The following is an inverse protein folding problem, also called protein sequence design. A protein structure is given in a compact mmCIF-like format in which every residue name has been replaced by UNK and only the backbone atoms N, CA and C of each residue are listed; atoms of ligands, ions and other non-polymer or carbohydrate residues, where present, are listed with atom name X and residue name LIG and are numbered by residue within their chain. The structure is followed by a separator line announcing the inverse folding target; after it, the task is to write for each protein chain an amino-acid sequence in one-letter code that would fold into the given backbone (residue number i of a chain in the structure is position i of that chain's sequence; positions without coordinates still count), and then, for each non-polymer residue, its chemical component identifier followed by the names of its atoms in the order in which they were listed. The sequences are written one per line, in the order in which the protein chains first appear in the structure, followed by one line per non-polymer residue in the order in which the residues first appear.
data_IF_830958146825
#
_entry.id   IF_830958146825
#
_cell.length_a   1.000
_cell.length_b   1.000
_cell.length_c   1.000
_cell.angle_alpha   90.00
_cell.angle_beta   90.00
_cell.angle_gamma   90.00
#
_symmetry.space_group_name_H-M   'P 1'
#
loop_
_entity.id
_entity.type
_entity.pdbx_description
1 polymer ?
#
# COMPACT_ATOMS: atom_id res chain seq x y z
N UNK A 1 19.15 0.09 -4.18
CA UNK A 1 19.87 1.37 -4.26
C UNK A 1 19.36 2.67 -2.90
N UNK A 2 20.16 3.17 -3.06
CA UNK A 2 19.87 3.92 -1.41
C UNK A 2 18.71 5.17 -2.11
N UNK A 3 17.91 5.23 -0.89
CA UNK A 3 16.84 6.55 -1.48
C UNK A 3 17.02 7.88 -1.36
N UNK A 4 18.33 8.58 -0.80
CA UNK A 4 19.21 9.29 -1.03
C UNK A 4 19.85 9.78 -2.48
N UNK A 5 20.10 8.52 -2.96
CA UNK A 5 20.95 8.35 -4.55
C UNK A 5 19.88 8.54 -5.92
N UNK A 6 18.17 8.35 -5.38
CA UNK A 6 17.35 8.64 -6.08
C UNK A 6 17.30 9.68 -6.23
N UNK A 7 17.22 10.70 -4.76
CA UNK A 7 16.72 12.02 -4.70
C UNK A 7 17.61 13.11 -5.31
N UNK A 8 18.86 12.78 -5.60
CA UNK A 8 20.06 12.79 -5.61
C UNK A 8 19.79 13.58 -6.83
N UNK A 9 20.08 12.09 -8.27
CA UNK A 9 19.62 11.75 -9.71
C UNK A 9 18.80 12.90 -9.82
N UNK A 10 17.10 13.02 -9.21
CA UNK A 10 16.46 13.96 -9.25
C UNK A 10 16.49 15.37 -9.19
N UNK A 11 17.26 15.95 -8.40
CA UNK A 11 17.74 17.19 -8.11
C UNK A 11 18.91 17.48 -9.34
N UNK A 12 19.39 16.73 -9.46
CA UNK A 12 21.19 16.91 -10.42
C UNK A 12 20.45 17.19 -12.05
N UNK A 13 18.92 16.22 -12.09
CA UNK A 13 17.93 16.53 -13.44
C UNK A 13 17.73 17.70 -13.82
N UNK A 14 17.26 18.25 -12.43
CA UNK A 14 16.42 19.76 -12.79
C UNK A 14 16.95 21.25 -12.08
N UNK A 15 17.82 20.77 -11.31
CA UNK A 15 18.13 21.62 -10.51
C UNK A 15 18.75 23.08 -11.38
N UNK A 16 19.37 23.04 -12.71
CA UNK A 16 19.79 24.22 -14.11
C UNK A 16 18.63 24.73 -14.35
N UNK A 17 17.20 24.31 -14.13
CA UNK A 17 16.08 24.46 -15.14
C UNK A 17 14.79 24.91 -13.60
N UNK A 18 14.97 24.10 -12.56
CA UNK A 18 13.96 24.86 -11.67
C UNK A 18 14.63 25.35 -10.16
N UNK A 19 13.93 26.25 -9.12
CA UNK A 19 13.98 26.03 -7.99
C UNK A 19 13.22 25.07 -7.63
N UNK A 20 13.95 23.80 -6.65
CA UNK A 20 13.49 22.41 -6.49
C UNK A 20 13.24 22.96 -4.73
N UNK A 21 12.29 22.62 -4.43
CA UNK A 21 11.39 22.55 -3.05
C UNK A 21 11.04 20.86 -2.95
N UNK A 22 11.80 20.18 -1.64
CA UNK A 22 11.40 18.85 -1.20
C UNK A 22 10.06 19.05 -0.38
N UNK A 23 8.23 18.24 -0.72
CA UNK A 23 7.40 18.34 -0.13
C UNK A 23 7.59 16.76 0.53
N UNK A 24 7.50 16.28 1.45
CA UNK A 24 7.16 15.24 1.98
C UNK A 24 6.31 14.47 2.63
N UNK A 25 5.51 12.98 2.21
CA UNK A 25 4.95 12.57 2.73
C UNK A 25 5.58 11.05 3.01
N UNK A 26 5.31 10.62 3.88
CA UNK A 26 5.32 8.91 3.50
C UNK A 26 4.71 7.80 4.23
N UNK A 27 5.28 6.38 3.37
CA UNK A 27 4.42 5.51 4.03
C UNK A 27 5.15 3.95 4.32
N UNK A 28 6.30 4.30 3.99
CA UNK A 28 7.50 3.55 4.03
C UNK A 28 8.29 3.02 5.66
N UNK A 29 8.01 3.88 6.31
CA UNK A 29 8.44 3.94 8.26
C UNK A 29 8.30 2.81 8.77
N UNK A 30 7.16 1.77 8.55
CA UNK A 30 6.87 0.56 9.03
C UNK A 30 7.27 -0.48 8.20
N UNK A 31 8.65 -0.48 7.20
CA UNK A 31 9.66 -1.29 7.16
C UNK A 31 9.67 -1.95 8.05
N UNK A 32 10.20 -3.07 7.65
CA UNK A 32 11.09 -4.32 8.66
C UNK A 32 12.70 -4.28 8.57
N UNK A 33 13.32 -3.41 7.88
CA UNK A 33 14.71 -2.93 7.77
C UNK A 33 14.72 -1.70 9.02
N UNK A 34 13.63 -0.96 9.55
CA UNK A 34 13.53 -0.09 10.49
C UNK A 34 12.94 -1.04 12.00
N UNK A 35 13.63 -0.35 13.22
CA UNK A 35 13.34 -1.22 14.43
C UNK A 35 11.91 -0.84 15.01
N UNK A 36 11.61 0.76 14.74
CA UNK A 36 10.50 0.94 15.25
C UNK A 36 9.84 2.74 14.31
N UNK A 37 9.44 2.90 14.00
CA UNK A 37 8.14 4.59 13.28
C UNK A 37 9.49 5.31 13.34
N UNK A 38 9.80 5.86 14.09
CA UNK A 38 10.84 6.79 15.09
C UNK A 38 12.18 7.12 14.22
N UNK A 39 12.73 5.79 14.27
CA UNK A 39 14.04 5.27 13.02
C UNK A 39 13.49 5.24 11.94
N UNK A 40 12.50 4.92 11.39
CA UNK A 40 11.84 4.68 9.94
C UNK A 40 11.50 6.04 9.17
N UNK A 41 10.98 6.69 10.15
CA UNK A 41 10.35 8.41 10.01
C UNK A 41 12.36 9.25 9.54
N UNK A 42 12.60 8.90 11.05
CA UNK A 42 14.56 9.71 10.88
C UNK A 42 14.88 9.17 9.44
N UNK A 43 15.55 8.16 9.10
CA UNK A 43 16.14 7.41 8.38
C UNK A 43 15.69 7.99 7.09
N UNK A 44 14.51 7.94 6.71
CA UNK A 44 13.96 8.67 5.62
C UNK A 44 13.83 9.91 5.50
N UNK A 45 13.77 10.51 6.42
CA UNK A 45 13.74 12.52 6.40
C UNK A 45 15.46 12.66 6.63
N UNK A 46 16.36 11.66 7.05
CA UNK A 46 17.85 12.16 6.47
C UNK A 46 17.86 11.81 4.86
N UNK A 47 17.42 11.27 4.22
CA UNK A 47 17.85 11.06 3.13
C UNK A 47 17.77 12.42 2.23
N UNK A 48 16.67 13.35 2.51
CA UNK A 48 16.61 14.94 2.29
C UNK A 48 17.19 15.87 2.74
N UNK A 49 18.27 15.64 3.77
CA UNK A 49 18.62 16.73 4.44
C UNK A 49 19.68 17.08 3.12
N UNK A 50 19.07 18.29 2.34
CA UNK A 50 20.64 18.75 1.80
C UNK A 50 20.44 19.90 1.69
N UNK A 51 22.21 20.65 1.56
CA UNK A 51 22.05 21.67 1.90
C UNK A 51 21.36 23.06 0.76
N UNK A 52 21.30 22.19 0.06
CA UNK A 52 20.84 23.06 -1.30
C UNK A 52 19.22 23.26 -1.56
N UNK A 53 18.65 22.40 -0.65
CA UNK A 53 17.27 22.22 -1.40
C UNK A 53 16.73 22.19 -0.07
N UNK A 54 15.50 23.21 -0.18
CA UNK A 54 14.51 23.42 1.12
C UNK A 54 13.43 21.98 0.98
N UNK A 55 13.37 21.87 2.07
CA UNK A 55 12.22 20.12 2.54
C UNK A 55 11.44 20.60 3.49
N UNK A 56 10.30 20.42 3.20
CA UNK A 56 9.34 20.15 3.99
C UNK A 56 8.37 18.65 4.31
N UNK A 57 8.08 18.56 5.85
CA UNK A 57 7.01 17.21 5.96
C UNK A 57 5.88 17.72 5.90
N UNK A 58 4.94 16.40 5.53
CA UNK A 58 3.81 16.95 5.97
C UNK A 58 3.40 16.77 7.27
N UNK A 59 2.69 17.21 8.57
CA UNK A 59 2.31 16.72 9.15
C UNK A 59 0.68 17.07 9.68
N UNK A 60 0.18 15.83 10.49
CA UNK A 60 -1.24 16.08 10.21
C UNK A 60 -1.79 17.01 11.19
N UNK A 61 -1.28 17.47 11.47
CA UNK A 61 -2.22 19.15 12.88
C UNK A 61 -1.33 20.82 12.19
N UNK A 62 -0.12 20.30 11.60
CA UNK A 62 0.33 21.45 11.10
C UNK A 62 0.28 21.81 9.53
N UNK A 63 0.14 21.01 8.82
CA UNK A 63 0.49 21.02 7.56
C UNK A 63 2.09 20.93 7.03
N UNK A 64 2.15 21.57 6.00
CA UNK A 64 3.83 21.88 5.55
C UNK A 64 5.06 22.16 6.77
N UNK A 65 5.41 21.62 7.29
CA UNK A 65 6.47 22.12 8.14
C UNK A 65 7.98 21.85 7.63
N UNK A 66 8.83 22.40 8.10
CA UNK A 66 10.14 22.54 7.79
C UNK A 66 10.62 21.33 8.48
N UNK A 67 11.93 20.13 7.44
CA UNK A 67 11.97 18.70 8.31
C UNK A 67 13.23 18.69 9.24
N UNK A 68 13.31 20.15 9.41
CA UNK A 68 14.32 20.13 10.68
C UNK A 68 13.42 20.97 11.96
N UNK A 69 11.69 21.40 12.00
CA UNK A 69 10.87 21.54 13.18
C UNK A 69 11.04 20.46 14.30
N UNK A 70 10.59 20.52 15.17
CA UNK A 70 10.43 19.50 16.42
C UNK A 70 9.00 19.16 16.01
N UNK A 71 8.66 17.63 16.09
CA UNK A 71 7.46 17.42 15.67
C UNK A 71 6.91 16.09 16.65
N UNK A 72 6.08 15.32 17.14
CA UNK A 72 6.04 14.35 17.30
C UNK A 72 5.98 13.11 15.99
N UNK A 73 6.87 11.87 15.93
CA UNK A 73 7.17 10.91 15.13
C UNK A 73 5.58 10.84 14.71
N UNK A 74 4.39 10.31 15.44
CA UNK A 74 3.31 10.07 14.83
C UNK A 74 2.53 10.90 13.65
N UNK A 75 2.32 11.60 13.97
CA UNK A 75 2.14 12.98 13.43
C UNK A 75 2.10 13.63 11.87
N UNK A 76 3.52 12.32 11.39
CA UNK A 76 4.19 12.62 9.73
C UNK A 76 3.92 11.35 9.43
N UNK A 77 4.19 10.16 10.42
CA UNK A 77 3.83 8.61 9.76
C UNK A 77 2.83 8.80 9.13
N UNK A 78 2.93 7.98 7.97
CA UNK A 78 1.61 7.35 7.06
C UNK A 78 0.40 8.98 7.28
N UNK A 79 1.23 9.96 6.88
CA UNK A 79 -0.04 10.68 6.56
C UNK A 79 -0.15 11.06 5.56
N UNK A 80 0.41 10.53 4.18
CA UNK A 80 -0.63 10.10 2.80
C UNK A 80 -1.46 10.71 2.64
N UNK A 81 -2.54 9.98 3.52
CA UNK A 81 -4.22 9.94 3.24
C UNK A 81 -4.87 11.07 4.03
N UNK A 82 -4.02 11.99 4.51
CA UNK A 82 -4.47 13.12 5.04
C UNK A 82 -4.22 13.88 4.46
N UNK A 83 -3.59 14.01 3.46
CA UNK A 83 -3.08 15.03 2.28
C UNK A 83 -4.38 14.95 1.19
N UNK A 84 -5.00 13.58 1.57
CA UNK A 84 -5.91 13.62 0.23
C UNK A 84 -7.05 13.77 0.62
N UNK A 85 -7.51 13.53 2.14
CA UNK A 85 -8.51 13.95 2.96
C UNK A 85 -8.66 15.86 2.65
N UNK A 86 -7.43 16.30 3.13
CA UNK A 86 -7.28 17.57 2.66
C UNK A 86 -7.84 18.23 1.64
N UNK A 87 -6.72 17.63 0.33
CA UNK A 87 -7.42 17.95 -1.18
C UNK A 87 -8.69 17.91 -1.11
N UNK A 88 -9.60 17.01 -1.52
CA UNK A 88 -10.72 16.48 -1.30
C UNK A 88 -11.85 17.20 -0.38
N UNK A 89 -11.70 18.04 0.20
CA UNK A 89 -12.25 18.69 1.82
C UNK A 89 -12.43 20.13 0.92
N UNK A 90 -11.10 20.28 -0.01
CA UNK A 90 -11.43 21.83 -0.34
C UNK A 90 -12.47 21.86 -1.71
N UNK A 91 -12.90 20.69 -2.83
CA UNK A 91 -13.30 20.67 -3.88
C UNK A 91 -14.80 20.26 -3.47
N UNK A 92 -14.97 19.05 -2.57
CA UNK A 92 -15.96 18.23 -1.99
C UNK A 92 -16.91 18.46 -0.84
N UNK A 93 -17.89 18.82 -1.17
CA UNK A 93 -19.16 19.32 0.16
C UNK A 93 -19.37 17.67 1.25
N UNK A 94 -19.51 16.30 0.28
CA UNK A 94 -19.57 15.33 1.41
C UNK A 94 -19.14 14.27 -0.24
N UNK A 95 -18.47 13.60 0.59
CA UNK A 95 -17.63 12.42 -0.47
C UNK A 95 -17.37 11.20 0.26
N UNK A 96 -17.30 10.01 -0.54
CA UNK A 96 -16.39 9.30 0.29
C UNK A 96 -15.72 8.43 -0.38
N UNK A 97 -14.54 8.53 -0.52
CA UNK A 97 -13.27 8.55 -1.28
C UNK A 97 -12.52 7.09 -0.75
N UNK A 98 -12.21 6.40 -1.38
CA UNK A 98 -11.46 4.80 -1.38
C UNK A 98 -10.39 4.91 -2.20
N UNK A 99 -9.03 5.10 -1.35
CA UNK A 99 -7.61 5.00 -1.51
C UNK A 99 -7.21 3.42 -1.67
N UNK A 100 -7.14 2.30 -2.75
CA UNK A 100 -6.63 1.44 -2.93
C UNK A 100 -5.15 1.30 -3.29
N UNK A 101 -4.45 1.31 -2.38
CA UNK A 101 -2.62 0.87 -2.41
C UNK A 101 -2.68 -1.01 -2.86
N UNK A 102 -1.10 -0.69 -2.88
CA UNK A 102 -0.32 -2.15 -2.94
C UNK A 102 -1.07 -3.15 -1.52
N UNK A 103 -1.01 -2.47 -0.63
CA UNK A 103 -0.90 -3.65 0.60
C UNK A 103 -2.60 -2.95 1.26
N UNK A 104 -2.89 -1.35 1.16
CA UNK A 104 -3.56 -0.93 2.32
C UNK A 104 -4.81 -0.30 1.55
N UNK A 105 -5.82 -0.15 2.13
CA UNK A 105 -7.29 0.86 1.61
C UNK A 105 -7.76 1.39 2.41
N UNK A 106 -7.60 2.74 2.31
CA UNK A 106 -7.34 3.97 2.91
C UNK A 106 -9.33 4.64 3.06
N UNK A 107 -10.56 4.73 3.93
CA UNK A 107 -11.71 5.10 3.69
C UNK A 107 -11.43 6.31 4.21
N UNK A 108 -11.76 7.27 3.39
CA UNK A 108 -11.50 8.88 3.32
C UNK A 108 -12.81 9.64 3.40
N UNK A 109 -13.40 10.21 4.67
CA UNK A 109 -14.72 10.74 4.88
C UNK A 109 -14.89 11.76 4.50
N UNK A 110 -15.44 12.80 3.92
CA UNK A 110 -15.57 14.12 3.87
C UNK A 110 -17.19 14.63 3.99
N UNK A 111 -17.41 15.54 4.80
CA UNK A 111 -19.28 15.79 5.14
C UNK A 111 -18.48 17.66 5.36
N UNK A 112 -19.65 18.03 4.62
CA UNK A 112 -19.50 19.75 5.01
C UNK A 112 -18.06 20.66 4.68
N UNK A 113 -17.28 20.23 3.82
CA UNK A 113 -16.13 20.35 3.52
C UNK A 113 -15.15 20.43 4.20
N UNK A 114 -15.54 19.25 5.22
CA UNK A 114 -14.42 18.64 6.21
C UNK A 114 -14.05 17.28 6.26
N UNK A 115 -12.55 16.76 6.54
CA UNK A 115 -12.47 15.66 7.25
C UNK A 115 -13.18 14.77 8.08
N UNK A 116 -13.98 14.09 8.51
CA UNK A 116 -14.57 13.34 9.52
C UNK A 116 -13.74 12.06 9.79
N UNK A 117 -12.44 11.73 9.30
CA UNK A 117 -12.30 10.26 9.95
C UNK A 117 -12.05 10.77 11.34
N UNK A 118 -12.04 9.47 11.61
CA UNK A 118 -11.48 9.53 13.71
C UNK A 118 -10.16 8.64 13.69
N UNK A 119 -9.41 8.49 12.30
CA UNK A 119 -7.93 8.24 12.49
C UNK A 119 -6.85 9.49 12.28
N UNK A 120 -6.20 8.77 13.53
CA UNK A 120 -4.63 9.80 13.51
C UNK A 120 -3.46 9.21 13.29
N UNK A 121 -3.41 7.73 13.57
CA UNK A 121 -2.33 6.25 12.48
C UNK A 121 -3.17 5.61 12.15
N UNK A 122 -2.52 4.34 11.84
CA UNK A 122 -2.74 3.12 11.82
C UNK A 122 -3.07 2.12 12.47
N UNK A 123 -2.96 2.81 13.71
CA UNK A 123 -4.01 2.36 14.98
C UNK A 123 -5.08 2.86 15.03
N UNK A 124 -5.17 3.38 15.42
CA UNK A 124 -6.85 3.92 15.48
C UNK A 124 -7.71 4.48 13.86
N UNK A 125 -6.88 3.98 12.65
CA UNK A 125 -7.37 3.36 11.55
C UNK A 125 -7.98 1.90 11.47
N UNK A 126 -7.29 1.10 11.73
CA UNK A 126 -7.74 -0.30 12.15
C UNK A 126 -8.60 -0.12 12.99
N UNK A 127 -8.75 0.11 13.76
CA UNK A 127 -10.12 0.27 14.85
C UNK A 127 -11.30 1.09 14.55
N UNK A 128 -11.46 1.77 13.72
CA UNK A 128 -12.18 2.58 13.06
C UNK A 128 -12.69 1.80 11.62
N UNK A 129 -12.02 1.43 11.36
CA UNK A 129 -12.36 0.62 9.73
C UNK A 129 -12.14 1.25 8.71
N UNK A 130 -11.50 2.74 9.32
CA UNK A 130 -11.03 3.30 8.09
C UNK A 130 -9.67 3.39 6.99
N UNK A 131 -8.80 2.14 7.88
CA UNK A 131 -7.89 1.52 7.35
C UNK A 131 -8.36 0.47 7.45
N UNK A 132 -7.76 -0.48 6.50
CA UNK A 132 -7.99 -1.85 6.07
C UNK A 132 -6.60 -2.38 5.37
N UNK A 133 -5.89 -3.21 5.87
CA UNK A 133 -4.87 -4.03 5.25
C UNK A 133 -5.08 -5.23 4.21
N UNK A 134 -6.27 -4.63 3.17
CA UNK A 134 -6.05 -4.99 2.36
C UNK A 134 -6.01 -4.61 0.60
N UNK A 135 -5.14 -4.62 -0.08
CA UNK A 135 -4.79 -4.11 -1.24
C UNK A 135 -4.31 -5.12 -2.24
N UNK A 136 -4.19 -4.42 -3.54
CA UNK A 136 -4.65 -5.28 -4.96
C UNK A 136 -2.99 -5.84 -5.42
N UNK A 137 -2.03 -5.74 -4.59
CA UNK A 137 -1.03 -6.68 -4.69
C UNK A 137 -0.05 -7.53 -4.02
N UNK A 138 -0.16 -6.93 -2.42
CA UNK A 138 0.80 -7.53 -1.28
C UNK A 138 0.11 -8.45 -0.06
N UNK A 139 -1.40 -8.12 -0.27
CA UNK A 139 -2.10 -8.53 0.25
C UNK A 139 -2.42 -10.47 0.21
N UNK A 140 -1.93 -11.15 1.37
CA UNK A 140 -1.86 -12.28 1.47
C UNK A 140 -3.47 -12.99 1.31
N UNK A 141 -4.23 -14.14 0.90
CA UNK A 141 -4.93 -14.84 0.40
C UNK A 141 -5.59 -15.13 1.27
N UNK A 142 -4.85 -15.74 2.83
CA UNK A 142 -5.63 -16.43 3.81
C UNK A 142 -5.82 -15.20 4.71
N UNK A 143 -5.35 -13.76 4.20
CA UNK A 143 -6.20 -12.93 5.41
C UNK A 143 -7.39 -11.92 5.10
N UNK A 144 -8.12 -12.42 4.06
CA UNK A 144 -9.40 -11.48 3.32
C UNK A 144 -10.52 -13.17 2.54
N UNK A 145 -9.83 -14.40 3.10
CA UNK A 145 -10.86 -15.37 3.00
C UNK A 145 -10.26 -16.59 3.78
N UNK A 146 -10.96 -17.18 4.09
CA UNK A 146 -10.67 -18.36 5.33
C UNK A 146 -11.30 -20.02 4.32
N UNK A 147 -12.41 -20.01 3.72
CA UNK A 147 -13.12 -21.23 2.55
C UNK A 147 -13.71 -20.22 1.86
N UNK A 148 -14.17 -21.10 0.53
CA UNK A 148 -14.88 -20.71 -0.18
C UNK A 148 -15.84 -22.13 -0.66
N UNK A 149 -16.90 -21.31 -0.92
CA UNK A 149 -17.88 -22.64 -1.28
C UNK A 149 -18.39 -22.80 -2.76
N UNK A 150 -17.90 -24.24 -3.26
CA UNK A 150 -18.33 -24.24 -4.96
C UNK A 150 -18.73 -25.24 -5.49
N UNK A 151 -20.24 -25.33 -5.82
CA UNK A 151 -20.82 -26.87 -6.36
C UNK A 151 -21.10 -27.57 -5.15
N UNK A 152 -21.42 -26.95 -3.44
CA UNK A 152 -21.50 -27.52 -2.69
C UNK A 152 -20.16 -27.97 -2.09
N UNK A 153 -19.31 -27.54 -2.06
CA UNK A 153 -18.58 -28.18 -1.50
C UNK A 153 -16.95 -26.46 -1.08
N UNK A 154 -16.75 -26.88 0.14
CA UNK A 154 -16.08 -26.16 0.66
C UNK A 154 -14.74 -26.23 0.60
N UNK A 155 -13.69 -25.20 0.19
CA UNK A 155 -12.56 -25.04 0.11
C UNK A 155 -11.92 -24.52 1.20
N UNK A 156 -11.29 -25.27 1.99
CA UNK A 156 -10.59 -24.20 3.37
C UNK A 156 -9.11 -23.83 2.34
N UNK A 157 -8.92 -22.62 3.26
CA UNK A 157 -7.79 -22.07 2.62
C UNK A 157 -6.46 -22.36 3.69
N UNK A 158 -5.22 -22.53 3.10
CA UNK A 158 -4.10 -22.67 4.50
C UNK A 158 -3.54 -21.41 4.64
N UNK A 159 -3.24 -21.50 5.86
CA UNK A 159 -3.05 -19.66 6.37
C UNK A 159 -1.68 -19.93 6.24
N UNK A 160 -0.84 -20.14 5.14
CA UNK A 160 0.46 -19.93 4.85
C UNK A 160 0.55 -18.76 3.82
N UNK A 161 1.74 -17.79 3.22
CA UNK A 161 1.73 -17.20 2.16
C UNK A 161 2.36 -17.69 1.42
N UNK A 162 1.45 -18.33 0.35
CA UNK A 162 1.42 -19.16 -0.86
C UNK A 162 1.50 -18.35 -1.47
N UNK A 163 -0.12 -17.26 -2.04
CA UNK A 163 -0.07 -16.44 -2.56
C UNK A 163 -0.81 -15.24 -2.22
N UNK A 164 -1.02 -14.44 -3.41
CA UNK A 164 -1.39 -12.99 -3.08
C UNK A 164 -2.22 -12.79 -3.83
N UNK A 165 -3.32 -11.34 -3.56
CA UNK A 165 -4.25 -10.58 -4.63
C UNK A 165 -3.48 -10.56 -5.35
N UNK A 166 -2.17 -10.36 -5.98
CA UNK A 166 -1.45 -9.76 -7.08
C UNK A 166 -1.34 -11.05 -8.05
N UNK A 167 -1.94 -12.63 -7.67
CA UNK A 167 -1.76 -13.70 -8.03
C UNK A 167 -3.05 -13.93 -8.83
N UNK A 168 -4.39 -13.76 -7.89
CA UNK A 168 -5.54 -13.02 -8.44
C UNK A 168 -6.01 -12.38 -9.44
N UNK A 169 -5.56 -11.21 -9.66
CA UNK A 169 -5.74 -10.14 -10.37
C UNK A 169 -5.11 -10.62 -11.67
N UNK A 170 -3.68 -11.50 -11.48
CA UNK A 170 -3.00 -11.96 -12.54
C UNK A 170 -3.31 -13.50 -13.24
N UNK A 171 -4.51 -13.86 -13.03
CA UNK A 171 -5.18 -15.10 -12.60
C UNK A 171 -6.25 -13.92 -13.76
N UNK A 172 -6.88 -13.30 -13.59
CA UNK A 172 -7.97 -13.08 -14.07
C UNK A 172 -7.68 -11.46 -14.95
N UNK A 173 -6.42 -11.16 -15.23
CA UNK A 173 -5.98 -10.52 -16.13
C UNK A 173 -6.73 -8.81 -15.72
N UNK A 174 -6.71 -9.01 -14.49
CA UNK A 174 -7.54 -7.26 -14.08
C UNK A 174 -6.63 -5.84 -14.15
N UNK A 175 -5.43 -6.61 -13.90
CA UNK A 175 -4.40 -5.49 -13.55
C UNK A 175 -3.02 -5.87 -14.69
N UNK A 176 -2.72 -4.88 -15.50
CA UNK A 176 -1.46 -5.13 -16.36
C UNK A 176 -0.42 -5.27 -15.65
N UNK A 177 0.64 -6.01 -16.56
CA UNK A 177 2.09 -7.05 -15.53
C UNK A 177 2.97 -5.76 -15.29
N UNK A 178 2.58 -4.11 -16.03
CA UNK A 178 3.74 -3.16 -15.69
C UNK A 178 3.26 -3.21 -14.68
N UNK A 179 2.38 -2.77 -14.25
CA UNK A 179 1.97 -2.40 -12.41
C UNK A 179 1.67 -3.69 -11.71
N UNK A 180 2.89 -4.70 -11.69
CA UNK A 180 2.88 -5.56 -10.49
C UNK A 180 4.23 -5.77 -9.94
N UNK A 181 4.69 -4.57 -9.67
CA UNK A 181 5.62 -4.19 -8.59
C UNK A 181 6.46 -5.53 -7.51
N UNK A 182 5.61 -5.85 -7.04
CA UNK A 182 5.59 -6.47 -5.93
C UNK A 182 6.66 -7.94 -6.36
N UNK A 183 7.33 -8.38 -5.32
CA UNK A 183 7.72 -9.50 -5.40
C UNK A 183 6.77 -10.79 -5.31
N UNK A 184 6.84 -12.20 -5.59
CA UNK A 184 6.07 -13.44 -5.59
C UNK A 184 6.34 -13.69 -4.06
N UNK A 185 4.90 -14.95 -3.36
CA UNK A 185 5.55 -14.82 -2.33
C UNK A 185 6.13 -16.16 -2.25
N UNK A 186 6.59 -16.54 -3.37
CA UNK A 186 7.43 -17.68 -3.59
C UNK A 186 8.81 -17.26 -4.29
N UNK A 187 9.19 -15.96 -4.39
CA UNK A 187 10.11 -15.14 -5.43
C UNK A 187 10.36 -16.05 -6.42
N UNK A 188 9.57 -16.55 -7.58
CA UNK A 188 9.46 -16.98 -8.77
C UNK A 188 8.84 -15.94 -9.45
N UNK A 189 8.55 -16.83 -11.05
CA UNK A 189 8.01 -16.03 -11.69
C UNK A 189 6.73 -15.63 -11.73
N UNK A 190 6.68 -13.71 -12.41
CA UNK A 190 5.20 -13.55 -12.31
C UNK A 190 4.57 -13.73 -13.86
N UNK A 191 4.34 -15.58 -14.19
CA UNK A 191 3.57 -15.93 -15.51
C UNK A 191 2.19 -16.19 -14.76
N UNK A 192 0.86 -16.14 -15.36
CA UNK A 192 0.18 -16.42 -15.82
C UNK A 192 0.05 -18.04 -14.58
N UNK A 193 0.84 -18.72 -15.42
CA UNK A 193 1.12 -20.50 -15.08
C UNK A 193 1.56 -20.71 -13.62
N UNK A 194 2.25 -19.32 -13.08
CA UNK A 194 2.97 -19.83 -11.86
C UNK A 194 1.71 -18.77 -10.63
N UNK A 195 1.21 -18.05 -10.81
CA UNK A 195 -0.32 -17.67 -10.18
C UNK A 195 -0.95 -18.69 -9.77
N UNK A 196 -1.54 -19.58 -11.04
CA UNK A 196 -2.26 -20.80 -10.96
C UNK A 196 -1.46 -21.98 -9.81
N UNK A 197 -0.26 -22.39 -10.14
CA UNK A 197 0.59 -22.87 -8.76
C UNK A 197 0.23 -22.16 -8.15
N UNK A 198 0.43 -21.34 -7.35
CA UNK A 198 0.40 -20.48 -6.11
C UNK A 198 -0.97 -20.47 -5.61
N UNK A 199 -1.72 -20.39 -6.09
CA UNK A 199 -3.18 -20.76 -5.72
C UNK A 199 -3.25 -22.03 -5.54
N UNK A 200 -3.13 -23.26 -6.27
CA UNK A 200 -3.17 -24.37 -5.85
C UNK A 200 -2.71 -24.73 -4.38
N UNK A 201 -1.58 -24.45 -4.49
CA UNK A 201 -0.80 -24.99 -3.09
C UNK A 201 -2.06 -24.13 -1.55
N UNK A 202 -2.42 -22.80 -2.00
CA UNK A 202 -3.54 -22.53 -0.93
C UNK A 202 -4.70 -23.09 -0.79
N UNK A 203 -4.79 -24.16 -1.31
CA UNK A 203 -6.14 -25.41 -1.06
C UNK A 203 -5.51 -26.55 -1.11
N UNK A 204 -4.30 -26.56 -0.99
CA UNK A 204 -3.50 -28.02 -0.35
C UNK A 204 -3.31 -28.88 -1.65
N UNK A 205 -3.43 -28.18 -2.37
CA UNK A 205 -3.53 -29.21 -4.28
C UNK A 205 -2.34 -29.16 -5.22
N UNK A 206 -1.65 -29.65 -5.83
CA UNK A 206 -0.81 -29.12 -7.30
C UNK A 206 -1.80 -28.67 -8.05
N UNK A 207 -1.38 -27.86 -9.01
CA UNK A 207 -1.76 -27.17 -10.45
C UNK A 207 -1.79 -28.20 -11.08
N UNK A 208 -2.54 -28.45 -12.04
CA UNK A 208 -2.77 -29.35 -13.01
C UNK A 208 -3.64 -28.62 -14.10
N UNK A 209 -3.40 -29.12 -15.86
CA UNK A 209 -4.52 -28.82 -16.44
C UNK A 209 -5.67 -29.43 -16.45
N UNK A 210 -6.27 -29.95 -15.64
CA UNK A 210 -7.65 -30.90 -15.09
C UNK A 210 -8.62 -30.01 -14.15
N UNK A 211 -7.63 -29.19 -13.23
CA UNK A 211 -8.55 -28.50 -12.21
C UNK A 211 -7.93 -26.79 -12.36
N UNK A 212 -8.02 -26.68 -13.51
CA UNK A 212 -7.36 -24.97 -13.91
C UNK A 212 -9.02 -24.27 -14.08
N UNK A 213 -9.72 -25.20 -14.68
CA UNK A 213 -11.21 -24.80 -14.21
C UNK A 213 -11.56 -24.13 -12.67
N UNK A 214 -11.49 -25.29 -11.93
CA UNK A 214 -11.78 -25.11 -10.48
C UNK A 214 -11.23 -24.25 -10.12
N UNK A 215 -9.67 -23.95 -10.57
CA UNK A 215 -8.64 -22.29 -9.82
C UNK A 215 -9.33 -21.09 -10.64
N UNK A 216 -9.97 -21.26 -11.58
CA UNK A 216 -10.37 -20.14 -12.40
C UNK A 216 -11.53 -19.57 -11.33
N UNK A 217 -12.65 -20.39 -10.76
CA UNK A 217 -13.58 -20.63 -10.34
C UNK A 217 -13.53 -20.05 -8.84
N UNK A 218 -12.42 -20.46 -8.50
CA UNK A 218 -12.03 -19.88 -6.86
C UNK A 218 -11.60 -18.59 -7.01
N UNK A 219 -10.77 -18.46 -8.33
CA UNK A 219 -10.01 -16.86 -8.01
C UNK A 219 -11.00 -15.60 -8.59
N UNK A 220 -12.07 -16.02 -9.40
CA UNK A 220 -13.11 -15.06 -9.28
C UNK A 220 -13.93 -14.93 -8.24
N UNK A 221 -13.81 -15.86 -7.19
CA UNK A 221 -14.87 -16.08 -5.96
C UNK A 221 -14.22 -15.17 -4.65
N UNK A 222 -12.51 -15.12 -4.69
CA UNK A 222 -11.77 -14.52 -3.85
C UNK A 222 -11.92 -12.86 -4.32
N UNK A 223 -12.03 -12.44 -5.61
CA UNK A 223 -11.82 -11.32 -6.12
C UNK A 223 -13.49 -10.47 -5.85
#
# INVERSE_FOLDING_TARGET
KSLSLIINKVHEKYHDKFNIINAITMSGEMSDIFKDRKEGVNQILSSFKSKNVTSYIYNIDEGLIPIDSKFKHLSVASANWHIIAKYLSDYHKNIVAIDIGSTTTDIILIKNFKCINKRKDDFSGLRSLELLYTGVLRTPIYSVVQNLSIDKKTYHVIPEDFATMSDIYRILSIIPAKFNYSTTADAKHKTIKDSFIRLARIFGFDYSHLNKSLLLRLAKKIH
#
